data_IF_574142392490
#
_entry.id   IF_574142392490
#
_cell.length_a   1.000
_cell.length_b   1.000
_cell.length_c   1.000
_cell.angle_alpha   90.00
_cell.angle_beta   90.00
_cell.angle_gamma   90.00
#
_symmetry.space_group_name_H-M   'P 1'
#
loop_
_entity.id
_entity.type
_entity.pdbx_description
1 polymer ?
#
# COMPACT_ATOMS: atom_id res chain seq x y z
N UNK A 1 -11.61 20.83 -25.07
CA UNK A 1 -12.66 21.40 -24.65
C UNK A 1 -13.85 20.61 -24.30
N UNK A 2 -14.91 20.52 -25.21
CA UNK A 2 -15.98 19.91 -24.81
C UNK A 2 -15.62 18.30 -25.46
N UNK A 3 -15.21 18.01 -26.23
CA UNK A 3 -14.97 16.11 -26.47
C UNK A 3 -13.91 15.89 -25.10
N UNK A 4 -13.43 16.87 -25.02
CA UNK A 4 -12.12 16.45 -24.36
C UNK A 4 -12.94 15.92 -22.88
N UNK A 5 -13.53 16.59 -22.57
CA UNK A 5 -14.73 16.55 -20.95
C UNK A 5 -15.20 15.20 -21.09
N UNK A 6 -15.90 14.79 -22.42
CA UNK A 6 -16.96 13.59 -22.83
C UNK A 6 -15.47 12.52 -22.53
N UNK A 7 -14.51 12.56 -22.84
CA UNK A 7 -13.65 11.54 -22.89
C UNK A 7 -12.96 11.51 -21.41
N UNK A 8 -13.31 12.44 -20.59
CA UNK A 8 -12.84 12.13 -19.41
C UNK A 8 -13.71 11.65 -18.35
N UNK A 9 -15.26 12.26 -18.30
CA UNK A 9 -15.63 11.29 -17.92
C UNK A 9 -16.54 10.00 -18.55
N UNK A 10 -16.27 9.27 -19.51
CA UNK A 10 -16.28 8.02 -19.90
C UNK A 10 -15.22 7.35 -19.11
N UNK A 11 -14.05 7.72 -19.27
CA UNK A 11 -13.12 7.05 -18.50
C UNK A 11 -13.21 6.86 -16.77
N UNK A 12 -13.46 8.00 -16.10
CA UNK A 12 -13.96 8.32 -15.02
C UNK A 12 -14.84 6.98 -14.55
N UNK A 13 -15.97 6.36 -15.36
CA UNK A 13 -17.68 5.59 -15.08
C UNK A 13 -16.48 4.09 -16.12
N UNK A 14 -15.51 4.07 -16.83
CA UNK A 14 -14.82 2.92 -16.79
C UNK A 14 -14.09 2.62 -15.61
N UNK A 15 -12.91 3.23 -15.40
CA UNK A 15 -12.76 2.94 -14.12
C UNK A 15 -13.10 3.07 -12.93
N UNK A 16 -14.56 3.36 -12.04
CA UNK A 16 -15.24 3.42 -11.44
C UNK A 16 -15.61 1.96 -11.60
N UNK A 17 -16.00 1.36 -12.34
CA UNK A 17 -16.53 -0.20 -12.76
C UNK A 17 -15.51 -1.16 -12.24
N UNK A 18 -14.06 -0.71 -12.81
CA UNK A 18 -13.16 -1.51 -12.73
C UNK A 18 -12.97 -1.45 -10.66
N UNK A 19 -13.12 -0.06 -10.08
CA UNK A 19 -12.68 -0.49 -8.76
C UNK A 19 -14.24 -1.60 -8.27
N UNK A 20 -15.07 -1.07 -8.47
CA UNK A 20 -16.45 -1.97 -8.38
C UNK A 20 -16.12 -3.61 -8.12
N UNK A 21 -15.83 -3.98 -9.65
CA UNK A 21 -15.37 -5.20 -9.53
C UNK A 21 -14.43 -5.80 -8.61
N UNK A 22 -13.34 -5.16 -8.37
CA UNK A 22 -11.90 -5.00 -7.35
C UNK A 22 -12.54 -5.07 -6.35
N UNK A 23 -13.61 -4.52 -5.56
CA UNK A 23 -14.17 -4.22 -4.49
C UNK A 23 -15.18 -5.16 -3.51
N UNK A 24 -16.01 -5.69 -4.96
CA UNK A 24 -17.08 -6.89 -4.94
C UNK A 24 -16.35 -8.22 -5.08
N UNK A 25 -15.18 -8.64 -5.33
CA UNK A 25 -13.76 -9.67 -5.70
C UNK A 25 -14.65 -9.72 -6.53
N UNK A 26 -14.97 -9.69 -8.00
CA UNK A 26 -15.54 -10.11 -8.79
C UNK A 26 -14.80 -10.83 -10.11
N UNK A 27 -14.91 -10.98 -11.16
CA UNK A 27 -13.67 -11.86 -12.20
C UNK A 27 -13.20 -10.26 -12.97
N UNK A 28 -12.38 -10.41 -13.14
CA UNK A 28 -11.27 -11.56 -12.58
C UNK A 28 -10.12 -11.39 -11.42
N UNK A 29 -10.46 -10.22 -10.76
CA UNK A 29 -9.87 -10.24 -9.33
C UNK A 29 -10.08 -11.11 -8.26
N UNK A 30 -11.22 -11.97 -8.23
CA UNK A 30 -10.89 -12.92 -7.39
C UNK A 30 -10.08 -14.10 -7.46
N UNK A 31 -10.34 -14.59 -9.12
CA UNK A 31 -9.21 -15.77 -9.34
C UNK A 31 -8.02 -15.74 -9.35
N UNK A 32 -7.22 -14.23 -9.48
CA UNK A 32 -6.31 -13.57 -9.03
C UNK A 32 -5.56 -12.86 -7.80
N UNK A 33 -6.61 -13.62 -6.63
CA UNK A 33 -6.60 -13.15 -5.62
C UNK A 33 -4.71 -13.01 -4.95
N UNK A 34 -4.39 -12.17 -4.39
CA UNK A 34 -2.27 -11.89 -3.53
C UNK A 34 -2.91 -12.54 -2.78
N UNK A 35 -1.79 -13.12 -2.01
CA UNK A 35 -1.05 -14.02 -0.98
C UNK A 35 -1.53 -13.04 0.24
N UNK A 36 -0.85 -11.60 0.27
CA UNK A 36 -1.57 -10.40 1.34
C UNK A 36 -3.12 -10.43 1.40
N UNK A 37 -4.46 -10.22 0.57
CA UNK A 37 -5.22 -10.49 0.71
C UNK A 37 -6.00 -11.90 1.66
N UNK A 38 -5.12 -12.95 0.72
CA UNK A 38 -5.58 -14.07 1.79
C UNK A 38 -5.21 -14.33 2.77
N UNK A 39 -4.07 -13.94 3.43
CA UNK A 39 -3.67 -13.89 4.51
C UNK A 39 -4.69 -12.92 5.71
N UNK A 40 -4.91 -11.74 5.49
CA UNK A 40 -5.67 -11.03 5.88
C UNK A 40 -6.91 -11.31 6.02
N UNK A 41 -7.54 -12.29 5.66
CA UNK A 41 -8.89 -12.73 5.93
C UNK A 41 -8.72 -13.78 7.29
N UNK A 42 -7.72 -14.21 7.42
CA UNK A 42 -7.59 -15.01 8.72
C UNK A 42 -7.40 -14.34 9.58
N UNK A 43 -6.96 -13.15 10.07
CA UNK A 43 -7.08 -12.37 11.13
C UNK A 43 -8.13 -11.76 11.83
N UNK A 44 -8.44 -11.92 13.09
CA UNK A 44 -9.89 -11.93 13.77
C UNK A 44 -10.25 -10.43 14.07
N UNK A 45 -9.06 -9.46 13.78
CA UNK A 45 -9.12 -8.46 14.60
C UNK A 45 -8.45 -7.25 13.92
N UNK A 46 -8.90 -6.30 14.21
CA UNK A 46 -7.94 -5.04 13.38
C UNK A 46 -6.98 -4.32 14.28
N UNK A 47 -6.53 -5.31 15.39
CA UNK A 47 -5.06 -4.98 16.19
C UNK A 47 -4.31 -5.64 15.53
N UNK A 48 -4.79 -7.63 15.30
CA UNK A 48 -3.91 -8.37 14.28
C UNK A 48 -3.42 -7.57 13.03
N UNK A 49 -4.43 -7.38 12.13
CA UNK A 49 -4.10 -6.73 10.88
C UNK A 49 -3.42 -5.68 11.23
N UNK A 50 -3.51 -4.16 12.00
CA UNK A 50 -2.66 -3.36 12.13
C UNK A 50 -0.84 -3.73 12.11
N UNK A 51 -0.77 -4.75 13.48
CA UNK A 51 0.37 -5.45 13.88
C UNK A 51 0.93 -5.69 12.51
N UNK A 52 0.35 -7.11 12.04
CA UNK A 52 0.84 -7.40 10.77
C UNK A 52 1.60 -6.69 9.79
N UNK A 53 0.21 -5.89 9.13
CA UNK A 53 0.85 -4.70 8.18
C UNK A 53 1.87 -3.96 8.79
N UNK A 54 2.12 -3.76 9.91
CA UNK A 54 3.01 -2.29 10.44
C UNK A 54 4.73 -3.44 10.04
N UNK A 55 4.66 -4.57 10.79
CA UNK A 55 5.54 -5.13 10.73
C UNK A 55 6.28 -5.29 8.80
N UNK A 56 5.06 -5.74 8.64
CA UNK A 56 5.23 -6.47 6.98
C UNK A 56 5.74 -5.32 6.28
N UNK A 57 5.35 -4.28 6.19
CA UNK A 57 5.34 -2.87 5.38
C UNK A 57 6.59 -2.16 5.89
N UNK A 58 7.00 -2.24 7.35
CA UNK A 58 8.00 -1.73 7.70
C UNK A 58 9.31 -2.40 7.41
N UNK A 59 9.29 -3.75 6.94
CA UNK A 59 10.41 -4.51 6.28
C UNK A 59 10.07 -4.93 4.78
N UNK A 60 9.48 -4.07 4.29
CA UNK A 60 9.14 -4.03 2.81
C UNK A 60 10.01 -3.25 1.84
N UNK A 61 11.32 -2.83 2.30
CA UNK A 61 12.23 -2.12 1.66
C UNK A 61 13.01 -2.56 0.56
N UNK A 62 13.19 -3.03 -0.79
CA UNK A 62 13.83 -3.46 -1.41
C UNK A 62 13.36 -4.75 -2.20
N UNK A 63 12.66 -5.62 -1.65
CA UNK A 63 11.99 -6.74 -1.44
C UNK A 63 10.84 -7.05 -2.37
N UNK A 64 10.36 -8.45 -2.90
CA UNK A 64 9.35 -8.72 -2.72
C UNK A 64 8.63 -9.22 -2.08
N UNK A 65 6.84 -8.38 -2.19
CA UNK A 65 6.51 -8.77 -1.38
C UNK A 65 5.61 -9.67 -0.92
N UNK A 66 5.50 -10.20 -1.69
CA UNK A 66 4.57 -11.91 -2.09
C UNK A 66 5.59 -12.23 -1.36
N UNK A 67 6.98 -12.55 -1.09
CA UNK A 67 7.62 -13.70 -0.62
C UNK A 67 7.72 -13.18 0.84
N UNK A 68 8.04 -11.69 1.06
CA UNK A 68 8.01 -11.25 2.41
C UNK A 68 6.88 -11.65 2.80
N UNK A 69 5.25 -11.29 2.69
CA UNK A 69 4.29 -11.48 3.63
C UNK A 69 4.21 -13.47 3.47
N UNK A 70 4.24 -13.97 2.65
CA UNK A 70 3.92 -15.66 2.62
C UNK A 70 5.63 -16.32 3.77
N UNK A 71 6.22 -15.82 4.00
CA UNK A 71 7.40 -15.93 4.75
C UNK A 71 6.76 -15.53 6.78
N UNK A 72 6.39 -14.27 6.45
CA UNK A 72 5.47 -13.59 8.02
C UNK A 72 4.04 -14.57 8.13
N UNK A 73 3.74 -15.10 6.71
CA UNK A 73 1.99 -15.92 7.42
C UNK A 73 2.15 -16.77 8.18
N UNK A 74 3.50 -17.89 7.68
CA UNK A 74 4.01 -19.21 8.41
C UNK A 74 4.54 -18.47 10.23
N UNK A 75 4.96 -17.43 10.09
CA UNK A 75 5.12 -17.17 11.39
C UNK A 75 4.03 -16.81 12.30
N UNK A 76 2.79 -16.31 11.68
CA UNK A 76 1.98 -15.96 12.73
C UNK A 76 1.71 -17.42 13.48
N UNK A 77 1.28 -18.27 12.80
CA UNK A 77 0.58 -19.33 13.61
C UNK A 77 2.31 -20.17 14.93
N UNK A 78 3.33 -19.93 14.30
CA UNK A 78 4.65 -20.65 14.85
C UNK A 78 5.14 -19.97 15.87
N UNK A 79 5.48 -18.47 15.27
CA UNK A 79 6.24 -17.48 16.49
C UNK A 79 5.63 -16.34 16.74
N UNK A 80 4.29 -16.19 16.91
CA UNK A 80 3.16 -15.37 17.10
C UNK A 80 3.92 -14.41 18.12
N UNK A 81 4.18 -14.52 18.59
CA UNK A 81 5.16 -13.60 19.92
C UNK A 81 5.42 -12.52 19.19
N UNK A 82 6.79 -12.92 18.18
CA UNK A 82 7.07 -11.44 17.14
C UNK A 82 5.98 -10.47 16.26
N UNK A 83 4.99 -10.96 16.78
CA UNK A 83 3.77 -9.64 16.02
C UNK A 83 3.17 -8.99 17.40
N UNK A 84 3.69 -9.23 18.68
CA UNK A 84 2.98 -8.20 20.16
C UNK A 84 4.12 -7.94 20.47
N UNK A 85 4.06 -6.54 20.14
CA UNK A 85 5.33 -5.46 20.64
C UNK A 85 5.84 -5.53 22.09
N UNK A 86 5.02 -5.96 23.51
CA UNK A 86 4.90 -6.36 24.75
C UNK A 86 5.92 -7.76 24.96
N UNK A 87 5.59 -8.64 23.75
CA UNK A 87 6.41 -10.14 24.03
C UNK A 87 7.55 -9.57 23.59
N UNK A 88 7.65 -9.10 22.23
CA UNK A 88 8.91 -8.71 21.83
C UNK A 88 9.81 -7.40 22.77
N UNK A 89 9.42 -7.16 23.71
CA UNK A 89 10.12 -5.99 24.33
C UNK A 89 10.31 -6.69 25.86
N UNK A 90 9.44 -7.44 26.69
CA UNK A 90 9.46 -7.72 27.72
C UNK A 90 9.51 -9.36 28.10
N UNK A 91 9.31 -9.89 27.40
CA UNK A 91 9.12 -11.60 27.48
C UNK A 91 10.31 -11.95 26.77
N UNK A 92 11.11 -11.03 25.38
CA UNK A 92 12.07 -12.26 24.74
C UNK A 92 13.34 -10.77 24.73
N UNK A 93 14.43 -11.70 24.28
CA UNK A 93 15.38 -10.88 24.42
C UNK A 93 15.67 -10.18 22.57
N UNK A 94 16.51 -9.42 22.30
CA UNK A 94 16.69 -8.75 21.17
C UNK A 94 17.07 -10.01 19.97
N UNK A 95 18.22 -10.88 20.83
CA UNK A 95 19.14 -11.77 20.03
C UNK A 95 18.53 -13.24 19.60
N UNK A 96 17.65 -13.57 20.72
CA UNK A 96 16.33 -14.13 19.47
C UNK A 96 15.50 -13.71 18.57
N UNK A 97 15.07 -12.50 18.85
CA UNK A 97 14.67 -12.23 17.52
C UNK A 97 15.53 -12.07 16.28
N UNK A 98 16.62 -11.68 16.68
CA UNK A 98 17.52 -11.65 15.38
C UNK A 98 18.25 -13.17 14.67
N UNK A 99 18.01 -13.37 15.34
CA UNK A 99 18.43 -15.21 15.64
C UNK A 99 17.57 -15.96 14.71
N UNK A 100 16.14 -15.88 15.15
CA UNK A 100 14.88 -15.85 14.13
C UNK A 100 15.05 -15.33 12.54
N UNK A 101 14.57 -14.09 12.90
CA UNK A 101 14.64 -13.25 11.70
C UNK A 101 15.65 -13.83 10.72
N UNK A 102 17.11 -14.17 11.31
CA UNK A 102 18.38 -14.78 10.59
C UNK A 102 17.82 -16.29 9.60
N UNK A 103 17.22 -17.23 10.81
CA UNK A 103 16.72 -18.35 10.14
C UNK A 103 15.52 -17.95 8.99
N UNK A 104 14.51 -17.69 9.22
CA UNK A 104 13.68 -17.89 8.23
C UNK A 104 13.82 -16.83 7.13
N UNK A 105 15.52 -16.24 7.06
CA UNK A 105 15.69 -15.99 5.75
C UNK A 105 15.56 -14.38 5.51
N UNK A 106 15.65 -13.76 6.53
CA UNK A 106 14.79 -12.19 5.76
C UNK A 106 15.68 -11.17 5.40
N UNK A 107 15.83 -10.85 4.13
CA UNK A 107 17.03 -10.45 3.65
C UNK A 107 17.86 -9.70 3.96
N UNK A 108 17.75 -8.45 5.36
CA UNK A 108 18.85 -8.06 5.75
C UNK A 108 18.96 -8.34 7.35
N UNK A 109 18.21 -9.73 7.60
CA UNK A 109 18.64 -10.37 8.89
C UNK A 109 18.56 -9.51 10.33
N UNK A 110 19.84 -9.57 10.86
CA UNK A 110 20.19 -8.41 11.80
C UNK A 110 19.41 -7.10 11.73
N UNK A 111 19.67 -6.38 10.73
CA UNK A 111 19.13 -5.02 10.58
C UNK A 111 17.60 -5.27 10.28
N UNK A 112 16.84 -6.17 9.76
CA UNK A 112 15.21 -6.42 10.43
C UNK A 112 14.61 -6.23 11.66
N UNK A 113 15.72 -7.57 12.27
CA UNK A 113 15.60 -7.90 14.11
C UNK A 113 15.41 -6.17 14.19
N UNK A 114 16.62 -5.65 13.94
CA UNK A 114 16.58 -4.21 14.71
C UNK A 114 15.67 -2.63 14.41
N UNK A 115 14.72 -3.30 12.79
CA UNK A 115 13.68 -2.21 12.89
C UNK A 115 12.57 -2.27 13.12
N UNK A 116 12.86 -3.77 13.54
CA UNK A 116 10.66 -4.33 14.05
C UNK A 116 11.54 -4.09 15.84
N UNK A 117 12.85 -4.78 16.36
CA UNK A 117 12.52 -4.07 17.84
C UNK A 117 12.34 -2.82 18.04
N UNK A 118 12.85 -1.71 17.65
CA UNK A 118 12.70 -0.45 17.46
C UNK A 118 11.53 -0.09 17.38
N UNK A 119 10.49 -0.65 16.69
CA UNK A 119 8.95 0.16 16.46
C UNK A 119 8.58 -0.34 18.01
N UNK A 120 8.59 -1.94 17.98
CA UNK A 120 8.07 -2.13 18.83
C UNK A 120 7.75 -2.04 20.52
N UNK A 121 9.46 -1.60 20.41
CA UNK A 121 9.95 -0.58 21.80
C UNK A 121 8.70 0.73 21.97
N UNK A 122 8.81 1.64 20.68
CA UNK A 122 7.67 2.55 20.79
C UNK A 122 6.44 2.38 20.84
N UNK A 123 6.10 1.21 20.46
CA UNK A 123 4.70 0.94 20.14
C UNK A 123 4.18 0.64 21.60
N UNK A 124 5.45 -0.44 22.30
CA UNK A 124 4.78 -0.75 23.46
C UNK A 124 5.08 0.68 24.45
N UNK A 125 6.34 1.38 24.55
CA UNK A 125 5.94 2.67 25.57
C UNK A 125 4.97 3.67 25.47
N UNK A 126 4.74 4.05 24.10
CA UNK A 126 4.43 4.98 23.60
C UNK A 126 2.46 4.83 23.36
N UNK A 127 2.33 3.59 22.92
CA UNK A 127 0.96 3.56 22.11
C UNK A 127 0.74 1.98 22.58
N UNK A 128 0.85 1.89 23.76
CA UNK A 128 -0.01 0.44 24.14
C UNK A 128 0.04 -0.65 23.80
N UNK A 129 1.32 -0.86 22.84
CA UNK A 129 1.60 -2.18 22.07
C UNK A 129 0.53 -2.13 20.81
N UNK A 130 0.32 -0.97 20.39
CA UNK A 130 -0.93 -1.17 19.33
C UNK A 130 -0.93 0.06 18.54
N UNK A 131 -0.81 0.10 17.35
CA UNK A 131 -0.90 0.35 16.03
C UNK A 131 -2.01 1.82 16.12
N UNK A 132 -3.22 1.09 15.99
CA UNK A 132 -4.75 1.57 16.56
C UNK A 132 -4.49 2.74 17.59
N UNK A 133 -3.81 2.65 18.68
CA UNK A 133 -3.69 3.69 19.84
C UNK A 133 -3.04 4.46 19.00
N UNK A 134 -1.57 4.39 18.36
CA UNK A 134 -1.11 5.53 17.83
C UNK A 134 -1.78 6.24 16.80
N UNK A 135 -2.78 5.50 15.66
CA UNK A 135 -3.83 6.13 14.78
C UNK A 135 -4.86 6.78 15.68
N UNK A 136 -5.68 6.72 16.67
CA UNK A 136 -6.58 7.31 18.09
C UNK A 136 -6.38 8.44 18.39
N UNK A 137 -4.74 8.34 18.73
CA UNK A 137 -3.86 9.69 19.35
C UNK A 137 -4.10 10.86 17.93
N UNK A 138 -4.15 10.38 16.91
CA UNK A 138 -4.01 11.60 15.46
C UNK A 138 -5.25 11.60 15.36
N UNK A 139 -6.49 11.69 15.69
CA UNK A 139 -7.81 11.23 15.00
C UNK A 139 -8.29 10.25 13.89
N UNK A 140 -7.18 9.63 13.62
CA UNK A 140 -7.02 8.77 12.07
C UNK A 140 -6.71 9.51 10.84
N UNK A 141 -5.72 10.68 11.30
CA UNK A 141 -5.60 11.26 9.93
C UNK A 141 -4.23 11.44 9.56
N UNK A 142 -4.15 10.54 8.43
CA UNK A 142 -3.24 10.16 7.91
C UNK A 142 -1.86 11.01 7.56
N UNK A 143 -2.31 12.56 7.56
CA UNK A 143 -1.53 13.23 7.40
C UNK A 143 -0.67 13.76 8.73
N UNK A 144 -1.09 13.86 9.80
CA UNK A 144 -0.96 13.94 11.56
C UNK A 144 0.33 12.48 11.53
N UNK A 145 -0.57 11.35 11.49
CA UNK A 145 -0.10 10.37 11.45
C UNK A 145 1.54 10.53 10.89
N UNK A 146 1.46 10.39 9.76
CA UNK A 146 2.44 10.51 9.02
C UNK A 146 3.78 11.64 9.18
N UNK A 147 2.91 12.77 9.76
CA UNK A 147 4.01 13.91 10.15
C UNK A 147 4.94 13.32 11.47
N UNK A 148 4.28 13.25 12.50
CA UNK A 148 4.59 12.05 13.64
C UNK A 148 5.60 11.31 13.19
N UNK A 149 5.56 10.37 12.75
CA UNK A 149 6.42 9.25 12.44
C UNK A 149 7.53 9.60 11.70
N UNK A 150 7.37 10.58 10.89
CA UNK A 150 8.21 11.11 10.58
C UNK A 150 9.45 11.74 11.37
N UNK A 151 9.00 12.92 12.16
CA UNK A 151 9.72 13.55 13.16
C UNK A 151 9.92 12.85 14.30
N UNK A 152 9.68 11.52 14.87
CA UNK A 152 9.46 11.10 16.11
C UNK A 152 10.71 10.21 16.10
N UNK A 153 11.77 11.30 17.05
CA UNK A 153 13.32 10.57 17.00
C UNK A 153 13.02 10.80 19.01
N UNK A 154 14.35 9.67 19.39
CA UNK A 154 14.50 10.24 20.84
C UNK A 154 15.18 8.86 21.85
N UNK A 155 15.03 8.44 23.00
CA UNK A 155 15.04 7.11 23.20
C UNK A 155 14.71 5.69 21.89
N UNK A 156 16.08 5.60 21.72
CA UNK A 156 15.84 4.70 20.42
C UNK A 156 17.31 3.77 20.72
N UNK A 157 16.77 2.64 20.79
CA UNK A 157 17.97 1.42 20.96
C UNK A 157 19.53 1.45 19.81
N UNK A 158 18.76 1.37 18.35
CA UNK A 158 19.01 1.27 17.11
C UNK A 158 18.92 2.42 16.15
N UNK A 159 18.01 2.93 16.14
CA UNK A 159 18.05 4.13 15.22
C UNK A 159 18.26 5.60 15.81
N UNK A 160 18.28 6.54 15.03
CA UNK A 160 17.61 8.33 15.66
C UNK A 160 16.04 8.37 15.76
N UNK A 161 15.38 7.66 14.75
CA UNK A 161 14.28 7.52 14.27
C UNK A 161 13.45 6.36 15.06
N UNK A 162 12.19 6.60 15.97
CA UNK A 162 11.35 5.84 16.53
C UNK A 162 10.54 5.08 15.65
N UNK A 163 10.38 5.17 14.77
CA UNK A 163 10.09 4.30 13.17
C UNK A 163 10.48 4.43 11.71
N UNK A 164 12.05 3.60 12.45
CA UNK A 164 13.02 3.62 11.26
C UNK A 164 12.62 2.50 9.94
N UNK A 165 12.18 3.09 9.17
CA UNK A 165 12.02 3.04 7.18
C UNK A 165 10.57 3.19 7.72
N UNK A 166 9.57 2.98 8.39
CA UNK A 166 7.62 3.20 8.44
C UNK A 166 7.96 4.74 8.47
N UNK A 167 9.59 6.16 9.10
CA UNK A 167 9.38 7.32 8.57
C UNK A 167 9.89 7.98 7.24
N UNK A 168 10.32 6.76 6.31
CA UNK A 168 10.71 7.31 5.30
C UNK A 168 9.46 7.40 3.80
N UNK A 169 9.96 8.68 3.15
CA UNK A 169 8.93 8.83 1.95
C UNK A 169 8.46 8.12 0.85
N UNK A 170 8.71 6.57 1.25
CA UNK A 170 8.11 5.37 0.36
C UNK A 170 7.15 4.38 0.98
N UNK A 171 7.77 4.63 2.37
CA UNK A 171 7.09 3.21 2.98
C UNK A 171 6.14 3.50 4.03
N UNK A 172 6.13 5.02 4.19
CA UNK A 172 5.28 5.61 5.13
C UNK A 172 3.56 5.61 4.72
N UNK A 173 3.54 6.19 3.35
CA UNK A 173 2.34 6.29 2.71
C UNK A 173 1.86 4.84 2.20
N UNK A 174 2.81 4.24 1.92
CA UNK A 174 2.36 2.78 1.69
C UNK A 174 1.95 1.90 3.01
N UNK A 175 2.62 2.21 3.86
CA UNK A 175 1.67 1.64 5.19
C UNK A 175 0.02 2.16 6.16
N UNK A 176 0.47 3.37 5.42
CA UNK A 176 -0.77 4.47 6.09
C UNK A 176 -1.63 3.91 5.26
N UNK A 177 -1.99 4.04 3.74
CA UNK A 177 -2.82 3.11 2.73
C UNK A 177 -3.34 1.83 3.02
N UNK A 178 -2.34 0.68 3.08
CA UNK A 178 -2.78 -0.50 3.96
C UNK A 178 -3.32 -0.77 5.09
N UNK A 179 -2.98 0.64 6.11
CA UNK A 179 -3.72 0.66 7.48
C UNK A 179 -5.49 0.86 6.81
N UNK A 180 -5.31 2.13 6.36
CA UNK A 180 -6.68 2.49 5.44
C UNK A 180 -7.51 1.33 5.23
N UNK A 181 -7.02 0.90 3.80
CA UNK A 181 -7.57 -0.20 3.01
C UNK A 181 -8.38 -1.39 4.39
N UNK A 182 -7.27 -1.96 4.93
CA UNK A 182 -7.44 -3.39 5.42
C UNK A 182 -7.94 -4.09 6.75
N UNK A 183 -7.47 -2.03 7.45
CA UNK A 183 -7.34 -2.38 9.25
C UNK A 183 -8.74 -1.47 9.18
N UNK A 184 -8.35 -0.19 8.96
CA UNK A 184 -9.73 0.98 9.29
C UNK A 184 -9.66 2.23 8.56
N UNK A 185 -10.39 2.65 7.97
CA UNK A 185 -10.47 4.24 7.35
C UNK A 185 -9.94 5.12 7.85
N UNK A 186 -8.89 5.63 7.28
CA UNK A 186 -7.69 6.86 7.66
C UNK A 186 -8.25 8.03 6.91
N UNK A 187 -8.50 8.84 7.08
CA UNK A 187 -8.62 10.64 6.74
C UNK A 187 -7.34 11.42 6.11
N UNK A 188 -7.12 12.06 5.43
CA UNK A 188 -6.43 13.08 4.83
C UNK A 188 -6.19 13.11 3.33
N UNK A 189 -5.31 14.31 3.03
CA UNK A 189 -5.17 14.96 1.69
C UNK A 189 -3.57 13.51 1.17
N UNK A 190 -3.06 12.69 1.57
CA UNK A 190 -2.33 11.78 1.12
C UNK A 190 -3.37 10.60 0.77
N UNK A 191 -4.37 11.05 0.92
CA UNK A 191 -5.39 9.46 0.02
C UNK A 191 -5.89 10.07 -0.95
N UNK A 192 -5.64 11.41 -1.45
CA UNK A 192 -6.09 11.87 -2.76
C UNK A 192 -5.18 11.45 -3.95
N UNK A 193 -3.99 10.91 -3.59
CA UNK A 193 -3.22 10.63 -4.93
C UNK A 193 -2.88 9.40 -5.22
N UNK A 194 -2.95 9.15 -6.88
CA UNK A 194 -2.25 7.72 -6.69
C UNK A 194 -0.99 7.30 -6.44
N UNK A 195 -0.33 6.60 -5.98
CA UNK A 195 0.73 5.99 -6.09
C UNK A 195 1.50 5.49 -7.25
N UNK A 196 2.69 6.26 -7.59
CA UNK A 196 2.73 5.95 -9.16
C UNK A 196 3.84 4.89 -9.19
N UNK A 197 3.87 3.79 -9.80
CA UNK A 197 4.52 3.11 -9.64
C UNK A 197 4.63 1.95 -11.28
N UNK A 198 5.97 1.21 -11.01
CA UNK A 198 6.05 0.59 -12.77
C UNK A 198 4.24 -0.17 -13.28
N UNK A 199 3.55 -0.43 -12.39
CA UNK A 199 2.59 -1.18 -12.24
C UNK A 199 1.14 0.36 -13.16
N UNK A 200 1.11 1.23 -12.05
CA UNK A 200 0.67 2.29 -12.56
C UNK A 200 0.83 3.39 -13.62
N UNK A 201 2.38 3.29 -13.73
CA UNK A 201 2.91 3.71 -15.42
C UNK A 201 2.40 3.03 -16.21
N UNK A 202 2.69 1.58 -15.86
CA UNK A 202 2.08 0.76 -17.54
C UNK A 202 0.96 1.33 -17.36
N UNK A 203 0.05 0.85 -17.07
CA UNK A 203 -1.27 0.64 -16.99
C UNK A 203 -1.61 2.70 -17.40
N UNK A 204 -1.42 3.56 -17.30
CA UNK A 204 -1.96 4.85 -17.99
C UNK A 204 -1.14 5.11 -19.30
N UNK A 205 0.09 4.54 -19.42
CA UNK A 205 0.63 4.76 -20.74
C UNK A 205 0.02 3.76 -21.59
N UNK A 206 -0.59 2.45 -21.25
CA UNK A 206 -1.60 1.69 -21.97
C UNK A 206 -2.96 2.47 -22.52
N UNK A 207 -3.46 2.88 -21.22
CA UNK A 207 -4.42 3.68 -21.91
C UNK A 207 -4.49 5.16 -22.29
N UNK A 208 -4.12 5.88 -21.81
CA UNK A 208 -2.91 7.37 -22.67
C UNK A 208 -2.71 7.38 -23.79
N UNK A 209 -1.79 6.33 -24.30
CA UNK A 209 -1.24 5.79 -25.54
C UNK A 209 0.27 6.85 -25.06
N UNK A 210 0.97 7.24 -24.11
CA UNK A 210 1.83 8.01 -23.25
C UNK A 210 3.70 7.22 -23.04
N UNK A 211 4.25 7.87 -23.40
CA UNK A 211 5.67 7.05 -22.66
C UNK A 211 6.08 7.67 -21.61
N UNK A 212 5.52 8.28 -20.53
CA UNK A 212 6.02 8.44 -19.49
C UNK A 212 6.35 7.68 -18.79
N UNK A 213 7.80 8.24 -17.90
CA UNK A 213 8.86 7.75 -17.16
C UNK A 213 8.34 7.48 -15.79
N UNK A 214 9.48 7.25 -14.98
CA UNK A 214 9.41 7.56 -13.12
C UNK A 214 9.75 8.20 -13.04
N UNK A 215 10.15 9.65 -14.07
CA UNK A 215 10.75 11.07 -13.02
C UNK A 215 9.71 11.73 -12.04
N UNK A 216 10.18 12.29 -11.44
CA UNK A 216 8.87 13.18 -10.55
C UNK A 216 8.18 13.98 -11.60
N UNK A 217 9.02 14.43 -12.53
CA UNK A 217 7.53 15.16 -13.73
C UNK A 217 6.56 14.21 -13.99
N UNK A 218 7.11 13.14 -14.85
CA UNK A 218 5.85 12.24 -15.59
C UNK A 218 4.94 11.47 -13.87
N UNK A 219 6.04 11.65 -12.80
CA UNK A 219 4.69 11.07 -12.08
C UNK A 219 3.61 11.99 -11.70
N UNK A 220 4.09 13.20 -11.19
CA UNK A 220 2.98 14.40 -11.03
C UNK A 220 1.85 14.67 -11.69
N UNK A 221 2.48 14.42 -13.15
CA UNK A 221 1.68 14.79 -14.45
C UNK A 221 0.30 13.37 -14.10
N UNK A 222 0.74 12.32 -14.22
CA UNK A 222 -0.09 11.01 -13.72
C UNK A 222 -0.37 11.03 -12.60
N UNK A 223 -0.49 11.87 -12.03
CA UNK A 223 -1.58 12.40 -10.37
C UNK A 223 -2.37 12.88 -10.98
N UNK A 224 -1.80 13.87 -11.48
CA UNK A 224 -2.65 15.29 -12.09
C UNK A 224 -3.81 14.49 -13.14
N UNK A 225 -3.04 13.87 -13.90
CA UNK A 225 -4.38 12.97 -14.72
C UNK A 225 -5.66 12.59 -14.01
N UNK A 226 -4.99 11.39 -13.16
CA UNK A 226 -5.82 10.61 -12.38
C UNK A 226 -6.88 11.31 -11.39
N UNK A 227 -6.23 12.35 -10.72
CA UNK A 227 -7.05 13.40 -10.24
C UNK A 227 -8.41 14.16 -11.03
N UNK A 228 -7.80 14.64 -12.38
CA UNK A 228 -9.24 15.08 -13.38
C UNK A 228 -10.31 13.83 -13.88
N UNK A 229 -9.53 12.53 -14.00
CA UNK A 229 -10.69 11.73 -14.31
C UNK A 229 -12.16 11.18 -12.97
N UNK A 230 -11.25 10.79 -11.77
CA UNK A 230 -11.82 10.88 -10.35
C UNK A 230 -12.46 12.14 -9.92
N UNK A 231 -12.34 13.26 -10.49
CA UNK A 231 -13.18 14.49 -10.00
C UNK A 231 -14.65 14.54 -10.30
N UNK A 232 -15.05 13.95 -11.59
CA UNK A 232 -16.57 13.64 -11.39
C UNK A 232 -17.13 12.54 -11.18
N UNK A 233 -16.72 11.16 -10.20
CA UNK A 233 -16.43 9.92 -9.77
C UNK A 233 -16.87 9.90 -8.49
N UNK A 234 -17.17 9.52 -7.60
CA UNK A 234 -17.09 9.09 -6.25
C UNK A 234 -16.26 8.22 -6.01
N UNK A 235 -14.89 7.86 -6.56
CA UNK A 235 -14.27 7.78 -6.29
C UNK A 235 -12.99 8.60 -5.89
N UNK A 236 -11.84 8.13 -5.30
CA UNK A 236 -10.65 8.62 -5.19
C UNK A 236 -9.22 8.17 -6.02
N UNK A 237 -8.51 8.98 -6.45
CA UNK A 237 -7.23 7.98 -7.36
C UNK A 237 -6.80 6.79 -6.39
N UNK A 238 -6.41 7.37 -5.00
CA UNK A 238 -5.87 5.85 -4.24
C UNK A 238 -6.70 5.01 -4.11
N UNK A 239 -8.08 5.04 -4.85
CA UNK A 239 -8.92 3.35 -4.93
C UNK A 239 -8.47 2.76 -6.07
N UNK A 240 -7.83 3.74 -6.96
CA UNK A 240 -7.52 2.58 -8.81
C UNK A 240 -6.23 2.13 -8.29
N UNK A 241 -5.22 2.43 -6.80
CA UNK A 241 -3.99 2.17 -6.92
C UNK A 241 -4.11 0.29 -6.90
N UNK A 242 -4.76 -0.49 -6.22
CA UNK A 242 -5.04 -2.13 -5.67
C UNK A 242 -5.38 -2.51 -7.49
N UNK A 243 -6.62 -2.10 -7.79
CA UNK A 243 -6.88 -2.59 -9.13
C UNK A 243 -6.10 -2.37 -10.18
N UNK A 244 -5.46 -1.01 -10.62
CA UNK A 244 -4.56 -0.97 -11.25
C UNK A 244 -3.27 -1.84 -11.40
N UNK A 245 -2.61 -1.91 -10.06
CA UNK A 245 -1.51 -2.31 -9.56
C UNK A 245 -1.47 -3.97 -10.10
N UNK A 246 -2.96 -4.65 -10.11
CA UNK A 246 -3.23 -5.98 -10.12
C UNK A 246 -3.61 -5.93 -11.95
N UNK A 247 -4.55 -5.54 -12.57
CA UNK A 247 -4.30 -5.32 -13.84
C UNK A 247 -2.33 -4.79 -14.39
N UNK A 248 -1.59 -4.12 -13.97
CA UNK A 248 -0.56 -3.71 -14.33
C UNK A 248 0.59 -5.06 -14.48
N UNK A 249 0.45 -5.59 -13.16
CA UNK A 249 1.31 -7.12 -12.87
C UNK A 249 0.91 -8.18 -13.76
N UNK A 250 -0.05 -8.68 -14.20
CA UNK A 250 -1.07 -9.33 -14.60
C UNK A 250 -1.52 -9.43 -16.36
N UNK A 251 -0.71 -7.97 -17.05
CA UNK A 251 -1.35 -7.13 -18.23
C UNK A 251 -1.11 -8.15 -19.31
N UNK A 252 0.12 -9.69 -19.56
CA UNK A 252 0.20 -10.17 -20.37
C UNK A 252 -0.73 -11.33 -19.99
N UNK A 253 -1.66 -11.65 -19.03
CA UNK A 253 -2.50 -12.73 -18.80
C UNK A 253 -4.09 -12.23 -19.48
N UNK A 254 -4.39 -11.59 -18.28
CA UNK A 254 -5.78 -11.25 -18.53
C UNK A 254 -5.82 -9.50 -18.38
N UNK A 255 -5.04 -8.50 -17.64
CA UNK A 255 -4.95 -7.15 -17.85
C UNK A 255 -5.40 -6.42 -18.45
N UNK A 256 -4.49 -6.92 -19.56
CA UNK A 256 -5.12 -5.74 -21.10
C UNK A 256 -6.20 -6.18 -21.52
N UNK A 257 -6.77 -7.72 -21.62
CA UNK A 257 -8.16 -7.84 -22.47
C UNK A 257 -9.22 -7.74 -21.50
N UNK A 258 -8.91 -7.62 -19.70
CA UNK A 258 -10.06 -6.41 -19.41
C UNK A 258 -10.23 -5.51 -19.10
N UNK A 259 -9.28 -4.54 -19.17
CA UNK A 259 -8.77 -3.18 -19.13
C UNK A 259 -9.77 -2.69 -20.44
N UNK A 260 -9.48 -3.49 -21.75
CA UNK A 260 -9.63 -3.27 -22.95
C UNK A 260 -11.57 -3.34 -22.63
N UNK A 261 -12.23 -4.40 -22.45
CA UNK A 261 -13.67 -4.52 -22.07
C UNK A 261 -13.84 -3.14 -21.79
N UNK A 262 -13.47 -3.21 -20.25
CA UNK A 262 -13.91 -1.67 -19.53
C UNK A 262 -13.90 -0.15 -20.44
N UNK A 263 -13.15 0.05 -20.41
CA UNK A 263 -12.92 1.10 -21.93
C UNK A 263 -13.70 0.86 -22.92
N UNK A 264 -13.94 -0.24 -23.83
CA UNK A 264 -14.74 -0.48 -25.03
C UNK A 264 -16.34 -0.18 -24.50
N UNK A 265 -16.57 -0.67 -23.56
CA UNK A 265 -17.69 -0.31 -23.07
C UNK A 265 -18.66 0.90 -22.75
N UNK A 266 -17.55 2.33 -22.28
CA UNK A 266 -18.03 3.66 -22.53
C UNK A 266 -17.43 4.25 -23.71
N UNK A 267 -16.91 3.43 -24.85
CA UNK A 267 -16.98 3.53 -26.02
C UNK A 267 -15.44 4.21 -25.98
N UNK A 268 -14.59 4.15 -25.46
CA UNK A 268 -12.86 4.41 -25.44
C UNK A 268 -12.15 3.35 -26.27
N UNK A 269 -10.74 3.35 -26.30
CA UNK A 269 -9.96 2.46 -26.46
C UNK A 269 -8.74 2.52 -26.09
N UNK A 270 -7.63 1.42 -25.69
CA UNK A 270 -6.06 1.55 -25.53
C UNK A 270 -5.58 2.39 -26.29
N UNK A 271 -4.26 3.45 -25.82
CA UNK A 271 -4.00 4.61 -26.54
C UNK A 271 -4.56 5.58 -27.33
N UNK A 272 -5.92 5.72 -27.36
CA UNK A 272 -6.60 6.77 -27.66
C UNK A 272 -7.01 7.79 -26.69
N UNK A 273 -6.81 7.87 -25.57
CA UNK A 273 -6.75 8.83 -24.62
C UNK A 273 -6.17 9.76 -24.44
N UNK A 274 -6.71 11.13 -24.76
CA UNK A 274 -5.61 12.14 -25.08
C UNK A 274 -5.35 12.62 -23.29
N UNK A 275 -4.16 12.87 -22.87
CA UNK A 275 -3.85 13.33 -22.17
C UNK A 275 -3.13 14.71 -22.48
N UNK A 276 -3.65 15.65 -21.84
CA UNK A 276 -3.57 17.20 -22.06
C UNK A 276 -1.70 17.24 -22.61
N UNK A 277 -1.72 17.61 -23.65
CA UNK A 277 -0.33 18.11 -24.88
C UNK A 277 0.50 19.17 -24.14
N UNK A 278 1.87 17.81 -23.75
CA UNK A 278 3.20 19.05 -22.82
C UNK A 278 3.60 20.37 -23.74
#
# INVERSE_FOLDING_TARGET
MATENQTIRKLGTAVESVVDDYDRDASPFREHKGLTERILEDFETDREKALFHTLVTALNFQRDAEVLYGNFDNLWDDEHWIFEPEAVVEEHSFEELDALFEEVGTRMGTRDAKIWYEISRTLYHDHNSDPIHLFGQFDYNMDRIGEYVQEASGDTRFFDSKFPYLAGDKIRPLWLRNIHREVRPLAGEEMLHIPVDVQIQKVTNAICGTDYDLSEEDKEAIREFWWEVCEPTDITPADLDSPFWRIGKHWEDWGRDYLQSELYDVGLELGRVSVHDK
#
